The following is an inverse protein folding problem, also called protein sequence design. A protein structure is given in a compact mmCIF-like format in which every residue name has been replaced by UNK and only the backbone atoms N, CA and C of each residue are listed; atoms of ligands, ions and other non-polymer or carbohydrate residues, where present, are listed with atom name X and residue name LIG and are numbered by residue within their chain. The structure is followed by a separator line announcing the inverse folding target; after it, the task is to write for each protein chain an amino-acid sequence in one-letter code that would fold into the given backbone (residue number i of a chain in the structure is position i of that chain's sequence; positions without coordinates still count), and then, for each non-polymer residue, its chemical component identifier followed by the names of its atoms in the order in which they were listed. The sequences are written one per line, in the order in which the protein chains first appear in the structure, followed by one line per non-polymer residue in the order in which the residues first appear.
data_IF_858350657925
#
_entry.id   IF_858350657925
#
_cell.length_a   1.000
_cell.length_b   1.000
_cell.length_c   1.000
_cell.angle_alpha   90.00
_cell.angle_beta   90.00
_cell.angle_gamma   90.00
#
_symmetry.space_group_name_H-M   'P 1'
#
loop_
_entity.id
_entity.type
_entity.pdbx_description
1 polymer ?
#
# COMPACT_ATOMS: atom_id res chain seq x y z
N UNK A 1 16.55 -2.45 22.51
CA UNK A 1 17.23 -2.63 22.24
C UNK A 1 18.80 -1.91 22.41
N UNK A 2 18.47 -0.98 23.58
CA UNK A 2 19.75 -0.35 24.20
C UNK A 2 20.13 -1.05 25.53
N UNK A 3 19.21 -1.67 26.21
CA UNK A 3 19.32 -2.57 27.39
C UNK A 3 19.41 -3.96 27.06
N UNK A 4 19.44 -4.63 26.04
CA UNK A 4 19.09 -6.25 25.73
C UNK A 4 20.29 -6.82 26.37
N UNK A 5 21.43 -6.38 27.04
CA UNK A 5 22.72 -7.17 27.52
C UNK A 5 22.59 -7.26 28.91
N UNK A 6 21.76 -6.58 29.42
CA UNK A 6 20.92 -6.74 31.25
C UNK A 6 20.39 -7.16 31.63
N UNK A 7 20.72 -7.46 33.03
CA UNK A 7 20.42 -8.67 33.67
C UNK A 7 18.63 -7.51 34.31
N UNK A 8 17.75 -8.60 34.50
CA UNK A 8 16.96 -8.13 35.66
C UNK A 8 17.08 -7.18 36.42
N UNK A 9 18.11 -7.02 37.20
CA UNK A 9 18.06 -6.78 38.73
C UNK A 9 18.80 -5.10 37.73
N UNK A 10 19.39 -5.19 37.04
CA UNK A 10 19.96 -3.92 36.82
C UNK A 10 18.92 -3.07 35.93
N UNK A 11 18.16 -3.34 35.07
CA UNK A 11 17.04 -3.01 34.62
C UNK A 11 16.14 -2.55 35.61
N UNK A 12 15.76 -2.56 36.81
CA UNK A 12 15.20 -2.24 37.96
C UNK A 12 15.69 -0.98 38.51
N UNK A 13 17.11 -1.42 38.78
CA UNK A 13 18.21 -0.21 39.45
C UNK A 13 17.73 0.72 38.33
N UNK A 14 17.68 0.90 36.74
CA UNK A 14 17.87 2.26 35.93
C UNK A 14 16.07 2.51 36.09
N UNK A 15 15.73 1.43 36.33
CA UNK A 15 13.97 2.58 36.53
C UNK A 15 14.27 3.07 37.96
N UNK A 16 14.54 2.73 39.25
CA UNK A 16 14.69 2.84 40.28
C UNK A 16 15.39 4.45 40.28
N UNK A 17 16.28 4.70 39.23
CA UNK A 17 16.71 5.93 38.81
C UNK A 17 16.52 6.83 38.40
N UNK A 18 14.91 6.73 37.24
CA UNK A 18 14.23 7.43 36.75
C UNK A 18 14.27 7.52 35.29
N UNK A 19 15.04 6.04 35.08
CA UNK A 19 15.46 6.13 33.53
C UNK A 19 14.40 5.21 32.46
N UNK A 20 13.84 6.09 31.94
CA UNK A 20 12.58 5.89 30.81
C UNK A 20 13.02 4.47 30.20
N UNK A 21 13.12 3.08 30.46
CA UNK A 21 13.33 1.68 30.11
C UNK A 21 11.92 1.06 28.86
N UNK A 22 11.18 1.64 28.76
CA UNK A 22 10.33 1.77 27.81
C UNK A 22 9.97 2.61 26.90
N UNK A 23 9.47 1.63 25.79
CA UNK A 23 9.16 3.07 24.19
C UNK A 23 7.54 2.74 24.16
N UNK A 24 7.32 3.54 23.38
CA UNK A 24 5.81 3.30 22.55
C UNK A 24 6.46 2.91 21.60
N UNK A 25 5.85 2.01 20.93
CA UNK A 25 5.96 1.79 19.23
C UNK A 25 4.86 1.97 18.67
N UNK A 26 4.63 2.69 17.89
CA UNK A 26 3.27 2.19 16.60
C UNK A 26 3.53 2.26 15.31
N UNK A 27 2.46 0.67 15.32
CA UNK A 27 3.00 0.22 13.87
C UNK A 27 1.65 0.62 13.08
N UNK A 28 1.41 1.51 12.17
CA UNK A 28 0.06 1.70 11.63
C UNK A 28 -0.21 0.63 10.98
N UNK A 29 -1.47 -0.13 10.78
CA UNK A 29 -1.66 -1.20 10.50
C UNK A 29 -2.51 -0.88 8.92
N UNK A 30 -3.07 -0.14 9.09
CA UNK A 30 -4.06 0.53 7.92
C UNK A 30 -4.41 1.85 7.91
N UNK A 31 -4.40 2.44 6.90
CA UNK A 31 -4.81 3.95 6.63
C UNK A 31 -5.15 3.73 5.28
N UNK A 32 -6.77 4.30 5.47
CA UNK A 32 -7.91 4.48 4.37
C UNK A 32 -7.64 6.36 3.99
N UNK A 33 -7.89 6.52 2.51
CA UNK A 33 -8.57 7.80 2.52
C UNK A 33 -9.58 8.20 2.01
N UNK A 34 -9.85 9.02 2.11
CA UNK A 34 -11.38 9.36 1.76
C UNK A 34 -11.41 9.78 0.21
N UNK A 35 -12.10 10.43 -0.15
CA UNK A 35 -12.27 10.63 -1.54
C UNK A 35 -11.26 12.32 -1.59
N UNK A 36 -10.13 12.29 -2.38
CA UNK A 36 -9.10 13.46 -2.40
C UNK A 36 -8.20 13.25 -3.63
N UNK A 37 -7.50 14.25 -3.58
CA UNK A 37 -6.55 14.71 -4.83
C UNK A 37 -5.24 14.09 -4.37
N UNK A 38 -4.07 14.22 -5.16
CA UNK A 38 -2.88 13.93 -4.84
C UNK A 38 -2.88 15.42 -3.62
N UNK A 39 -1.61 14.87 -2.59
CA UNK A 39 -1.59 16.13 -2.08
C UNK A 39 -0.20 15.17 -0.54
N UNK A 40 -0.36 16.71 0.30
CA UNK A 40 1.16 16.10 0.62
C UNK A 40 1.13 15.61 2.50
N UNK A 41 -0.26 15.23 2.23
CA UNK A 41 -0.93 14.58 3.70
C UNK A 41 -0.27 13.22 3.02
N UNK A 42 -0.10 12.39 1.91
CA UNK A 42 0.21 11.15 1.81
C UNK A 42 1.62 10.88 2.27
N UNK A 43 2.55 11.90 2.34
CA UNK A 43 4.12 12.15 3.11
C UNK A 43 3.66 11.40 4.45
N UNK A 44 2.80 11.75 5.42
CA UNK A 44 2.74 11.75 6.85
C UNK A 44 2.85 10.38 6.66
N UNK A 45 3.82 9.82 8.33
CA UNK A 45 4.71 8.71 8.25
C UNK A 45 3.38 7.32 8.24
N UNK A 46 2.38 7.73 9.28
CA UNK A 46 1.09 6.88 9.45
C UNK A 46 0.42 6.60 8.22
N UNK A 47 0.81 7.31 7.03
CA UNK A 47 0.30 6.82 5.53
C UNK A 47 1.41 5.88 4.75
N UNK A 48 2.52 6.94 4.97
CA UNK A 48 3.74 5.65 4.01
C UNK A 48 3.71 4.73 4.66
N UNK A 49 3.80 4.61 6.10
CA UNK A 49 4.59 3.15 6.74
C UNK A 49 3.18 2.39 6.83
N UNK A 50 1.98 3.00 6.80
CA UNK A 50 1.14 1.60 7.06
C UNK A 50 1.41 0.43 6.58
N UNK A 51 0.86 -0.82 6.95
CA UNK A 51 1.24 -1.87 6.30
C UNK A 51 0.14 -1.72 5.04
N UNK A 52 -1.28 -1.34 5.53
CA UNK A 52 -1.88 -0.95 4.08
C UNK A 52 -2.83 0.09 4.21
N UNK A 53 -2.28 0.44 2.95
CA UNK A 53 -3.44 1.64 2.08
C UNK A 53 -4.28 1.43 1.01
N UNK A 54 -5.20 1.80 1.64
CA UNK A 54 -6.83 2.22 0.97
C UNK A 54 -6.80 3.60 0.25
N UNK A 55 -6.26 3.44 -1.42
CA UNK A 55 -5.93 4.70 -1.55
C UNK A 55 -7.09 4.92 -3.10
N UNK A 56 -7.75 6.20 -2.77
CA UNK A 56 -8.62 6.44 -3.75
C UNK A 56 -8.02 6.28 -5.09
N UNK A 57 -8.83 6.28 -6.48
CA UNK A 57 -8.30 6.12 -7.71
C UNK A 57 -9.23 6.73 -8.49
N UNK A 58 -9.77 7.62 -8.66
CA UNK A 58 -11.42 7.29 -9.28
C UNK A 58 -11.10 7.24 -11.19
N UNK A 59 -10.47 8.11 -11.28
CA UNK A 59 -10.46 8.13 -13.08
C UNK A 59 -8.87 7.06 -13.63
N UNK A 60 -8.92 6.05 -14.57
CA UNK A 60 -8.43 5.94 -15.47
C UNK A 60 -7.88 6.03 -17.02
N UNK A 61 -8.80 6.49 -17.57
CA UNK A 61 -8.82 7.20 -18.79
C UNK A 61 -8.17 8.38 -18.87
N UNK A 62 -6.55 8.35 -19.92
CA UNK A 62 -6.21 9.71 -20.32
C UNK A 62 -7.35 11.25 -20.47
N UNK A 63 -8.01 10.91 -20.61
CA UNK A 63 -8.75 12.06 -21.07
C UNK A 63 -9.84 12.41 -19.77
N UNK A 64 -10.03 12.25 -18.63
CA UNK A 64 -10.52 12.68 -17.53
C UNK A 64 -8.88 12.68 -16.52
N UNK A 65 -8.53 13.51 -16.93
CA UNK A 65 -7.57 13.86 -15.95
C UNK A 65 -7.64 14.98 -15.50
N UNK A 66 -8.15 16.04 -16.52
CA UNK A 66 -8.77 17.43 -16.02
C UNK A 66 -9.89 17.43 -15.05
N UNK A 67 -11.00 16.36 -15.32
CA UNK A 67 -12.03 15.82 -14.57
C UNK A 67 -11.57 15.55 -12.84
N UNK A 68 -10.83 14.80 -12.48
CA UNK A 68 -10.32 14.45 -11.63
C UNK A 68 -9.84 15.38 -11.02
N UNK A 69 -8.83 16.18 -11.63
CA UNK A 69 -8.29 17.40 -10.81
C UNK A 69 -9.82 18.41 -10.63
N UNK A 70 -10.54 18.99 -11.53
CA UNK A 70 -11.51 19.52 -11.14
C UNK A 70 -12.42 19.14 -10.18
N UNK A 71 -12.80 17.71 -9.81
CA UNK A 71 -13.32 16.98 -8.69
C UNK A 71 -12.36 16.78 -7.51
N UNK A 72 -11.22 17.06 -7.46
CA UNK A 72 -10.46 17.35 -6.27
C UNK A 72 -10.26 15.40 -5.97
N UNK A 73 -10.34 14.70 -7.54
CA UNK A 73 -9.77 13.47 -7.56
C UNK A 73 -8.75 12.70 -8.13
N UNK A 74 -7.93 11.54 -7.56
CA UNK A 74 -6.59 11.28 -7.71
C UNK A 74 -6.80 10.50 -9.29
N UNK A 75 -6.16 10.63 -10.09
CA UNK A 75 -6.23 10.05 -11.38
C UNK A 75 -5.12 9.46 -11.14
N UNK A 76 -5.03 8.00 -12.49
CA UNK A 76 -4.16 6.42 -12.53
C UNK A 76 -3.00 7.28 -12.62
N UNK A 77 -2.32 7.67 -13.40
CA UNK A 77 -1.24 8.78 -13.93
C UNK A 77 -0.57 9.90 -12.48
N UNK A 78 -1.61 9.97 -12.01
CA UNK A 78 -0.72 10.52 -10.46
C UNK A 78 -0.23 9.97 -9.49
N UNK A 79 -0.56 8.31 -10.10
CA UNK A 79 -0.06 7.45 -9.17
C UNK A 79 1.72 7.12 -8.78
N UNK A 80 2.07 7.44 -10.61
CA UNK A 80 3.75 7.64 -10.87
C UNK A 80 3.95 8.42 -9.72
N UNK A 81 3.71 9.10 -9.34
CA UNK A 81 4.84 10.53 -8.48
C UNK A 81 3.98 9.87 -6.83
N UNK A 82 3.23 9.46 -6.81
CA UNK A 82 2.70 9.05 -5.58
C UNK A 82 3.45 7.63 -4.85
N UNK A 83 3.73 6.65 -5.51
CA UNK A 83 3.78 5.41 -5.21
C UNK A 83 4.93 4.79 -4.74
N UNK A 84 5.81 5.67 -5.47
CA UNK A 84 7.39 5.67 -5.26
C UNK A 84 7.74 6.11 -3.87
N UNK A 85 6.75 7.45 -3.57
CA UNK A 85 7.10 7.77 -2.37
C UNK A 85 6.49 6.58 -0.88
N UNK A 86 5.57 5.78 -1.00
CA UNK A 86 4.49 4.68 -0.32
C UNK A 86 6.02 3.62 -0.31
N UNK A 87 5.98 3.32 1.23
CA UNK A 87 6.41 2.13 1.65
C UNK A 87 5.40 0.81 1.99
N UNK A 88 4.20 0.95 1.91
CA UNK A 88 3.20 0.43 2.23
C UNK A 88 3.66 -1.44 1.62
N UNK A 89 2.69 -2.03 2.64
CA UNK A 89 3.09 -3.62 1.85
C UNK A 89 2.22 -3.73 0.71
N UNK A 90 0.72 -2.79 0.96
CA UNK A 90 -0.05 -3.08 -0.02
C UNK A 90 -1.07 -2.25 -0.31
N UNK A 91 -0.90 -1.81 -1.44
CA UNK A 91 -1.91 -0.56 -2.47
C UNK A 91 -3.10 -1.07 -2.69
N UNK A 92 -4.33 -0.85 -2.04
CA UNK A 92 -5.61 -1.19 -2.51
C UNK A 92 -6.77 0.41 -3.07
N UNK A 93 -6.42 0.24 -4.60
CA UNK A 93 -7.07 1.42 -5.16
C UNK A 93 -8.72 1.04 -4.95
N UNK A 94 -9.05 2.01 -3.97
CA UNK A 94 -10.64 2.03 -3.88
C UNK A 94 -11.22 3.46 -5.00
N UNK A 95 -12.38 3.32 -5.08
CA UNK A 95 -13.07 4.84 -5.29
C UNK A 95 -13.72 4.71 -7.26
N UNK A 96 -13.06 3.76 -8.06
CA UNK A 96 -13.52 3.99 -9.25
C UNK A 96 -14.84 4.20 -9.63
N UNK A 97 -14.47 4.92 -10.61
CA UNK A 97 -15.98 5.70 -11.13
C UNK A 97 -16.35 4.07 -11.91
N UNK A 98 -17.91 4.68 -11.41
CA UNK A 98 -19.30 3.60 -12.18
C UNK A 98 -19.00 3.56 -13.90
N UNK A 99 -17.88 4.38 -14.50
CA UNK A 99 -18.02 4.51 -15.90
C UNK A 99 -16.80 3.60 -16.54
N UNK A 100 -16.21 3.07 -15.59
CA UNK A 100 -14.97 2.27 -16.25
C UNK A 100 -15.14 0.89 -15.55
N UNK A 101 -15.50 0.08 -16.43
CA UNK A 101 -15.84 -1.67 -16.03
C UNK A 101 -14.31 -1.66 -15.27
N UNK A 102 -14.06 -2.47 -13.97
CA UNK A 102 -13.12 -2.88 -13.15
C UNK A 102 -12.18 -3.58 -14.02
N UNK A 103 -12.62 -4.22 -15.01
CA UNK A 103 -11.49 -4.97 -15.75
C UNK A 103 -10.35 -4.15 -16.80
N UNK A 104 -10.91 -3.01 -17.68
CA UNK A 104 -10.55 -2.04 -18.45
C UNK A 104 -9.58 -1.16 -17.16
N UNK A 105 -10.06 -0.93 -15.84
CA UNK A 105 -9.05 0.01 -14.49
C UNK A 105 -7.41 -1.23 -14.79
N UNK A 106 -8.26 -2.46 -14.50
CA UNK A 106 -7.05 -3.49 -13.91
C UNK A 106 -6.24 -3.53 -15.27
N UNK A 107 -6.16 -3.27 -16.06
CA UNK A 107 -6.20 -3.26 -17.45
C UNK A 107 -4.98 -2.14 -17.99
N UNK A 108 -5.38 -0.68 -17.81
CA UNK A 108 -5.03 0.20 -17.01
C UNK A 108 -3.45 -0.24 -16.12
N UNK A 109 -4.71 0.03 -15.22
CA UNK A 109 -2.88 -0.23 -14.19
C UNK A 109 -1.92 -1.38 -14.34
N UNK A 110 -2.14 -1.92 -15.11
CA UNK A 110 -0.90 -3.12 -15.78
C UNK A 110 -0.09 -2.43 -16.32
N UNK A 111 -0.74 -1.61 -17.87
CA UNK A 111 -0.16 -0.71 -18.61
C UNK A 111 0.67 0.51 -17.45
N UNK A 112 -0.08 1.14 -16.99
CA UNK A 112 0.85 2.02 -16.30
C UNK A 112 2.45 1.72 -15.13
N UNK A 113 1.76 0.69 -14.80
CA UNK A 113 2.28 -0.40 -13.52
C UNK A 113 3.84 -1.17 -13.97
N UNK A 114 3.10 -1.97 -14.90
CA UNK A 114 3.89 -2.95 -15.07
C UNK A 114 3.73 -4.45 -14.16
N UNK A 115 5.24 -4.38 -13.78
CA UNK A 115 5.05 -6.09 -12.71
C UNK A 115 4.90 -5.25 -11.37
N UNK A 116 5.25 -3.90 -11.01
CA UNK A 116 4.75 -3.35 -9.58
C UNK A 116 3.23 -3.74 -9.45
N UNK A 117 2.81 -3.34 -10.26
CA UNK A 117 1.07 -3.78 -10.36
C UNK A 117 0.79 -5.56 -9.94
N UNK A 118 1.58 -5.95 -9.87
CA UNK A 118 1.27 -7.67 -9.63
C UNK A 118 2.21 -7.94 -8.33
N UNK A 119 2.52 -7.11 -7.87
CA UNK A 119 3.65 -6.93 -6.70
C UNK A 119 2.96 -6.40 -4.98
N UNK A 120 2.02 -5.34 -5.42
CA UNK A 120 2.05 -4.89 -4.33
C UNK A 120 0.44 -3.39 -4.51
N UNK A 121 -0.39 -3.21 -5.60
CA UNK A 121 -1.06 -2.76 -6.29
C UNK A 121 -2.22 -3.39 -6.57
N UNK A 122 -3.32 -3.04 -6.44
CA UNK A 122 -4.78 -3.99 -6.63
C UNK A 122 -6.50 -2.94 -6.44
N UNK A 123 -6.69 -3.45 -7.35
CA UNK A 123 -8.33 -2.55 -7.11
C UNK A 123 -9.08 -3.61 -6.45
N UNK A 124 -10.06 -2.28 -5.29
CA UNK A 124 -10.67 -3.20 -4.53
C UNK A 124 -11.79 -4.11 -5.35
N UNK A 125 -12.05 -5.17 -4.55
CA UNK A 125 -13.15 -6.53 -5.67
C UNK A 125 -12.61 -6.94 -6.63
N UNK A 126 -11.04 -6.64 -6.94
CA UNK A 126 -10.33 -7.61 -8.04
C UNK A 126 -10.64 -8.81 -7.17
N UNK A 127 -11.08 -9.67 -8.38
CA UNK A 127 -11.22 -10.82 -7.26
C UNK A 127 -10.22 -11.67 -8.04
N UNK A 128 -9.18 -12.00 -7.62
CA UNK A 128 -7.50 -12.51 -8.22
C UNK A 128 -7.37 -13.38 -9.24
N UNK A 129 -7.10 -13.07 -10.13
CA UNK A 129 -6.21 -13.50 -10.75
C UNK A 129 -4.77 -14.46 -10.44
N UNK A 130 -4.38 -13.30 -8.94
CA UNK A 130 -3.49 -13.42 -8.07
C UNK A 130 -3.27 -15.18 -7.55
N UNK A 131 -4.92 -16.41 -6.85
CA UNK A 131 -4.53 -17.23 -6.86
C UNK A 131 -4.20 -18.19 -7.93
N UNK A 132 -4.80 -17.73 -9.25
CA UNK A 132 -4.31 -18.21 -10.15
C UNK A 132 -3.00 -18.48 -10.81
N UNK A 133 -2.26 -17.65 -10.38
CA UNK A 133 -0.77 -17.17 -10.81
C UNK A 133 -0.25 -18.00 -9.89
N UNK A 134 -0.24 -17.55 -8.87
CA UNK A 134 0.35 -18.64 -7.73
C UNK A 134 0.20 -19.45 -7.78
N UNK A 135 -0.86 -20.32 -7.95
CA UNK A 135 -0.91 -21.82 -8.37
C UNK A 135 -0.45 -22.47 -9.58
N UNK A 136 0.05 -21.70 -11.02
CA UNK A 136 0.53 -21.87 -12.07
C UNK A 136 2.32 -21.58 -12.19
N UNK A 137 2.51 -20.76 -11.08
CA UNK A 137 4.06 -20.87 -10.32
C UNK A 137 4.17 -21.78 -9.76
N UNK A 138 3.82 -22.26 -8.80
CA UNK A 138 3.97 -23.04 -7.59
C UNK A 138 3.78 -24.57 -9.05
N UNK A 139 2.87 -24.21 -10.12
CA UNK A 139 2.78 -25.70 -10.71
C UNK A 139 4.37 -25.71 -11.87
N UNK A 140 4.43 -24.97 -12.00
CA UNK A 140 6.24 -24.61 -13.15
C UNK A 140 7.18 -24.94 -12.14
N UNK A 141 7.21 -24.90 -10.82
CA UNK A 141 8.11 -24.94 -10.00
C UNK A 141 8.48 -26.62 -9.14
N UNK A 142 7.50 -27.21 -9.37
CA UNK A 142 7.37 -28.84 -9.18
C UNK A 142 7.96 -29.45 -10.10
N UNK A 143 8.91 -29.91 -10.19
CA UNK A 143 9.98 -31.20 -10.73
C UNK A 143 8.54 -32.07 -10.94
N UNK A 144 8.73 -32.58 -12.38
CA UNK A 144 8.09 -33.61 -12.78
C UNK A 144 9.27 -35.03 -12.24
N UNK A 145 7.94 -35.87 -11.08
CA UNK A 145 8.44 -36.59 -10.29
C UNK A 145 8.38 -38.13 -11.19
N UNK A 146 9.91 -38.55 -11.54
CA UNK A 146 9.97 -39.51 -12.18
C UNK A 146 9.11 -40.82 -11.86
#
# INVERSE_FOLDING_TARGET
DEYLDLTGPQIVELKKQGVEITRRVEIPLLTTTGDTGPGEFLEHEYVRRSRVLLLECTFVDPAHRDRARAGNHIHLADLRKIIPRLENERIVLTHLTRRTALREACAALQREFGEQADERITFLMQHTRRKRRRARAANRAAPESE
#
